data_IF_222584710255
#
_entry.id   IF_222584710255
#
_cell.length_a   1.000
_cell.length_b   1.000
_cell.length_c   1.000
_cell.angle_alpha   90.00
_cell.angle_beta   90.00
_cell.angle_gamma   90.00
#
_symmetry.space_group_name_H-M   'P 1'
#
loop_
_entity.id
_entity.type
_entity.pdbx_description
1 polymer ?
#
# COMPACT_ATOMS: atom_id res chain seq x y z
N UNK A 1 13.34 -7.82 20.18
CA UNK A 1 14.23 -8.19 18.18
C UNK A 1 12.86 -9.13 17.95
N UNK A 2 12.80 -10.03 17.90
CA UNK A 2 11.50 -11.26 17.68
C UNK A 2 10.57 -10.45 16.69
N UNK A 3 10.16 -9.94 17.33
CA UNK A 3 8.25 -8.83 16.83
C UNK A 3 8.88 -7.66 15.65
N UNK A 4 9.97 -7.40 16.11
CA UNK A 4 10.77 -6.71 14.84
C UNK A 4 10.41 -7.02 13.26
N UNK A 5 11.22 -7.86 13.98
CA UNK A 5 11.52 -9.29 12.74
C UNK A 5 10.02 -10.31 12.36
N UNK A 6 9.32 -9.92 12.85
CA UNK A 6 7.84 -10.12 12.31
C UNK A 6 7.33 -9.25 12.01
N UNK A 7 7.21 -8.32 12.49
CA UNK A 7 7.01 -7.26 11.82
C UNK A 7 7.26 -6.71 10.23
N UNK A 8 8.51 -6.81 9.74
CA UNK A 8 9.27 -6.42 8.78
C UNK A 8 8.89 -7.34 7.74
N UNK A 9 8.67 -8.71 8.13
CA UNK A 9 8.62 -10.10 7.12
C UNK A 9 7.07 -10.08 6.84
N UNK A 10 6.36 -10.03 7.97
CA UNK A 10 4.78 -9.40 7.71
C UNK A 10 4.06 -8.11 6.65
N UNK A 11 4.58 -7.25 6.72
CA UNK A 11 4.67 -5.83 6.36
C UNK A 11 5.51 -6.32 5.01
N UNK A 12 6.76 -6.27 4.70
CA UNK A 12 6.98 -7.09 3.29
C UNK A 12 5.90 -7.37 2.56
N UNK A 13 5.79 -8.95 3.26
CA UNK A 13 4.56 -9.67 2.43
C UNK A 13 3.42 -9.32 2.00
N UNK A 14 2.78 -8.27 2.87
CA UNK A 14 1.63 -7.60 2.77
C UNK A 14 2.33 -6.64 1.29
N UNK A 15 2.68 -5.30 1.26
CA UNK A 15 3.09 -4.74 0.52
C UNK A 15 3.85 -5.59 -1.00
N UNK A 16 4.24 -6.27 -1.02
CA UNK A 16 4.70 -7.15 -1.60
C UNK A 16 3.56 -8.36 -2.34
N UNK A 17 2.71 -8.40 -1.92
CA UNK A 17 1.32 -9.21 -2.23
C UNK A 17 0.78 -7.91 -3.72
N UNK A 18 0.71 -6.85 -3.65
CA UNK A 18 0.81 -5.94 -4.39
C UNK A 18 1.01 -6.02 -5.54
N UNK A 19 2.04 -6.19 -5.91
CA UNK A 19 3.08 -6.15 -6.71
C UNK A 19 2.39 -7.18 -7.97
N UNK A 20 1.92 -7.90 -7.98
CA UNK A 20 1.77 -8.92 -9.01
C UNK A 20 0.10 -8.02 -9.37
N UNK A 21 -0.85 -7.81 -8.41
CA UNK A 21 -2.18 -6.82 -8.93
C UNK A 21 -1.48 -5.88 -9.92
N UNK A 22 -0.88 -4.60 -9.44
CA UNK A 22 -0.12 -3.91 -10.02
C UNK A 22 0.32 -4.25 -11.04
N UNK A 23 0.84 -4.93 -11.45
CA UNK A 23 1.97 -5.61 -12.72
C UNK A 23 0.52 -6.23 -13.46
N UNK A 24 -0.71 -6.86 -13.24
CA UNK A 24 -1.46 -7.16 -13.94
C UNK A 24 -2.46 -6.10 -14.49
N UNK A 25 -2.81 -4.72 -13.84
CA UNK A 25 -3.19 -4.16 -14.12
C UNK A 25 -2.72 -3.22 -15.09
N UNK A 26 -1.57 -3.12 -14.93
CA UNK A 26 -0.33 -2.25 -16.12
C UNK A 26 -0.31 -2.98 -17.42
N UNK A 27 -0.44 -4.65 -17.32
CA UNK A 27 -0.41 -5.65 -18.22
C UNK A 27 -2.14 -5.66 -19.21
N UNK A 28 -2.57 -5.47 -18.20
CA UNK A 28 -4.12 -5.42 -19.54
C UNK A 28 -4.80 -4.12 -19.29
N UNK A 29 -4.26 -3.38 -19.06
CA UNK A 29 -5.24 -1.58 -18.89
C UNK A 29 -6.95 -2.08 -18.42
N UNK A 30 -6.98 -3.23 -17.79
CA UNK A 30 -8.86 -3.64 -17.42
C UNK A 30 -8.49 -3.53 -16.01
N UNK A 31 -9.61 -2.48 -15.63
CA UNK A 31 -9.73 -1.98 -14.47
C UNK A 31 -11.39 -1.75 -14.21
N UNK A 32 -12.32 -2.42 -14.31
CA UNK A 32 -13.87 -2.44 -14.77
C UNK A 32 -14.24 -3.19 -13.41
N UNK A 33 -13.93 -4.31 -12.98
CA UNK A 33 -14.11 -5.07 -11.96
C UNK A 33 -13.50 -4.31 -10.85
N UNK A 34 -12.80 -3.66 -10.98
CA UNK A 34 -11.68 -2.77 -9.35
C UNK A 34 -13.07 -1.52 -9.01
N UNK A 35 -13.09 -2.09 -7.58
CA UNK A 35 -14.21 -0.54 -6.78
C UNK A 35 -13.13 0.76 -6.43
N UNK A 36 -13.33 1.87 -7.52
CA UNK A 36 -11.92 2.58 -6.92
C UNK A 36 -12.64 3.68 -5.17
N UNK A 37 -13.94 3.46 -4.73
CA UNK A 37 -14.33 3.31 -3.54
C UNK A 37 -13.21 2.47 -2.58
N UNK A 38 -12.82 1.23 -2.73
CA UNK A 38 -12.23 0.55 -2.07
C UNK A 38 -10.96 0.41 -2.45
N UNK A 39 -10.50 0.57 -2.92
CA UNK A 39 -8.68 1.55 -3.00
C UNK A 39 -8.99 3.19 -2.48
N UNK A 40 -9.57 3.34 -2.52
CA UNK A 40 -9.76 5.05 -1.73
C UNK A 40 -10.07 4.75 -0.06
N UNK A 41 -10.63 4.05 0.01
CA UNK A 41 -10.38 3.42 1.32
C UNK A 41 -9.39 3.02 1.82
N UNK A 42 -8.69 1.93 1.39
CA UNK A 42 -7.48 1.40 1.37
C UNK A 42 -6.31 2.36 1.66
N UNK A 43 -6.15 3.50 0.68
CA UNK A 43 -5.10 4.35 1.10
C UNK A 43 -5.59 5.39 2.09
N UNK A 44 -6.69 5.56 2.19
CA UNK A 44 -7.09 6.64 3.06
C UNK A 44 -6.50 6.00 4.80
N UNK A 45 -7.20 4.41 4.92
CA UNK A 45 -6.49 3.66 6.04
C UNK A 45 -5.37 3.69 6.34
N UNK A 46 -4.07 3.11 5.37
CA UNK A 46 -3.30 3.01 5.09
C UNK A 46 -2.30 4.60 5.70
N UNK A 47 -2.67 5.62 4.83
CA UNK A 47 -2.19 6.59 5.17
C UNK A 47 -2.42 7.79 6.61
N UNK A 48 -3.80 6.91 6.96
CA UNK A 48 -3.86 7.12 8.77
C UNK A 48 -2.64 6.33 9.39
N UNK A 49 -2.41 5.46 8.72
CA UNK A 49 -1.55 4.24 9.80
C UNK A 49 0.04 5.46 9.38
N UNK A 50 -0.06 5.21 8.36
CA UNK A 50 1.06 6.35 8.32
C UNK A 50 1.54 7.32 9.03
N UNK A 51 0.66 8.14 9.32
CA UNK A 51 0.58 9.73 10.27
C UNK A 51 1.27 8.85 11.79
N UNK A 52 0.61 7.34 11.44
CA UNK A 52 0.64 7.19 13.23
C UNK A 52 1.95 6.46 13.37
N UNK A 53 2.82 5.74 12.20
CA UNK A 53 3.74 5.41 12.02
C UNK A 53 5.36 6.15 12.07
N UNK A 54 4.88 7.67 11.75
CA UNK A 54 6.17 8.78 11.74
C UNK A 54 5.75 8.73 13.13
N UNK A 55 4.44 8.91 13.76
CA UNK A 55 4.48 9.70 15.45
C UNK A 55 5.35 8.59 16.14
N UNK A 56 4.84 7.42 16.01
CA UNK A 56 6.36 6.18 17.24
C UNK A 56 7.52 6.32 16.42
N UNK A 57 7.55 6.60 15.47
CA UNK A 57 9.03 6.56 14.81
C UNK A 57 9.86 7.64 15.02
N UNK A 58 9.20 9.06 15.37
CA UNK A 58 10.27 10.31 16.11
C UNK A 58 10.04 9.96 17.70
N UNK A 59 9.34 9.05 17.99
CA UNK A 59 9.52 8.91 19.63
C UNK A 59 10.47 7.48 19.46
N UNK A 60 11.01 7.37 19.08
CA UNK A 60 12.20 6.11 18.66
C UNK A 60 12.09 4.93 18.76
N UNK A 61 10.47 4.55 18.51
CA UNK A 61 10.33 3.34 18.26
C UNK A 61 9.26 2.81 16.76
N UNK A 62 9.59 1.66 16.34
CA UNK A 62 8.41 1.42 15.16
C UNK A 62 8.60 1.56 13.70
N UNK A 63 10.26 2.08 13.57
CA UNK A 63 10.92 1.79 12.22
C UNK A 63 10.77 0.97 11.45
N UNK A 64 10.58 -0.37 11.90
CA UNK A 64 10.26 -1.36 11.15
C UNK A 64 8.85 -1.32 10.61
N UNK A 65 8.04 -0.71 11.20
CA UNK A 65 6.66 -0.31 11.13
C UNK A 65 6.56 1.09 9.86
N UNK A 66 7.13 2.28 10.16
CA UNK A 66 7.20 3.07 8.79
C UNK A 66 7.49 2.30 7.82
N UNK A 67 8.66 1.67 7.64
CA UNK A 67 9.36 1.49 6.54
C UNK A 67 8.45 0.55 5.71
N UNK A 68 7.34 -0.46 6.19
CA UNK A 68 6.48 -1.25 5.78
C UNK A 68 5.23 -0.58 5.33
N UNK A 69 4.81 0.60 6.65
CA UNK A 69 3.60 1.35 5.69
C UNK A 69 3.89 2.20 4.47
N UNK A 70 4.89 3.12 4.49
CA UNK A 70 5.48 3.91 3.48
C UNK A 70 5.44 3.27 2.07
N UNK A 71 6.40 1.38 2.39
CA UNK A 71 6.08 0.93 1.07
C UNK A 71 4.99 0.46 0.82
N UNK A 72 3.71 0.03 1.56
CA UNK A 72 2.42 -0.14 1.27
C UNK A 72 1.37 0.59 0.70
N UNK A 73 1.62 2.15 1.11
CA UNK A 73 0.90 3.59 0.88
C UNK A 73 1.50 4.10 -0.36
N UNK A 74 3.06 3.89 -0.37
CA UNK A 74 3.39 3.54 -2.24
C UNK A 74 2.88 2.86 -3.03
N UNK A 75 2.89 1.82 -3.06
CA UNK A 75 2.28 0.92 -3.38
C UNK A 75 0.69 0.79 -4.39
N UNK A 76 0.11 1.46 -2.70
CA UNK A 76 -1.66 1.39 -2.76
C UNK A 76 -1.73 3.20 -3.61
N UNK A 77 -1.13 4.05 -3.58
CA UNK A 77 -1.12 5.35 -4.71
C UNK A 77 -0.93 4.68 -5.86
N UNK A 78 0.32 3.84 -6.32
CA UNK A 78 0.52 3.10 -7.72
C UNK A 78 -0.59 2.69 -7.90
N UNK A 79 -1.49 1.79 -7.10
CA UNK A 79 -2.72 0.72 -7.68
C UNK A 79 -3.97 1.87 -8.00
N UNK A 80 -4.07 2.78 -7.18
CA UNK A 80 -5.02 3.83 -7.43
C UNK A 80 -4.89 4.50 -8.55
N UNK A 81 -3.69 5.15 -9.15
CA UNK A 81 -3.31 5.77 -10.01
C UNK A 81 -3.26 5.31 -11.12
N UNK A 82 -2.84 3.89 -11.32
CA UNK A 82 -3.58 3.11 -12.45
C UNK A 82 -5.20 3.17 -12.62
N UNK A 83 -5.73 2.55 -11.97
CA UNK A 83 -7.30 2.90 -11.71
C UNK A 83 -7.95 3.84 -12.49
N UNK A 84 -7.28 4.88 -11.73
CA UNK A 84 -7.56 6.65 -12.42
C UNK A 84 -7.55 6.44 -13.98
N UNK A 85 -6.10 6.10 -14.56
CA UNK A 85 -5.87 6.08 -15.35
C UNK A 85 -6.33 5.02 -16.18
N UNK A 86 -6.96 4.32 -16.72
CA UNK A 86 -7.23 3.43 -17.19
C UNK A 86 -8.51 2.97 -17.38
N UNK A 87 -9.71 3.66 -15.88
CA UNK A 87 -11.23 3.67 -15.90
C UNK A 87 -11.61 4.13 -17.33
N UNK A 88 -11.24 5.46 -17.61
CA UNK A 88 -11.49 5.75 -18.98
C UNK A 88 -11.25 5.88 -20.37
N UNK A 89 -10.30 4.41 -20.41
CA UNK A 89 -10.05 3.50 -21.50
C UNK A 89 -11.09 2.91 -22.35
N UNK A 90 -11.63 3.64 -23.64
CA UNK A 90 -12.74 2.45 -24.06
C UNK A 90 -12.36 1.19 -24.17
#
# INVERSE_FOLDING_TARGET
MIYAVMQLIGGFILAFGWIPQIIQVIRTKSVADLSLKTFGSLVAGIGLMEVYAVHIALAGVGIPFLITNTLSLVLMLIMIGCILKYRKRP
#
